data_IF_296259284306
#
_entry.id   IF_296259284306
#
_cell.length_a   1.000
_cell.length_b   1.000
_cell.length_c   1.000
_cell.angle_alpha   90.00
_cell.angle_beta   90.00
_cell.angle_gamma   90.00
#
_symmetry.space_group_name_H-M   'P 1'
#
loop_
_entity.id
_entity.type
_entity.pdbx_description
1 polymer ?
#
# COMPACT_ATOMS: atom_id res chain seq x y z
N UNK A 1 -31.72 16.01 2.34
CA UNK A 1 -32.31 15.24 1.12
C UNK A 1 -31.76 14.73 -0.03
N UNK A 2 -31.32 16.62 -0.42
CA UNK A 2 -30.67 16.11 -2.42
C UNK A 2 -29.45 14.84 -2.28
N UNK A 3 -28.79 14.99 -1.68
CA UNK A 3 -27.73 14.33 -1.26
C UNK A 3 -27.81 12.82 -0.86
N UNK A 4 -28.60 12.39 -0.57
CA UNK A 4 -29.45 11.22 -0.25
C UNK A 4 -29.97 10.58 -1.55
N UNK A 5 -30.75 11.18 -1.83
CA UNK A 5 -30.89 10.64 -3.28
C UNK A 5 -30.19 10.77 -4.08
N UNK A 6 -29.31 11.79 -4.54
CA UNK A 6 -28.22 11.09 -5.58
C UNK A 6 -27.22 9.77 -5.10
N UNK A 7 -27.42 10.19 -3.64
CA UNK A 7 -26.53 8.54 -2.75
C UNK A 7 -27.21 6.88 -3.52
N UNK A 8 -28.34 7.31 -3.67
CA UNK A 8 -29.22 6.07 -4.25
C UNK A 8 -29.38 6.27 -5.37
N UNK A 9 -29.42 6.82 -6.19
CA UNK A 9 -29.06 7.16 -7.79
C UNK A 9 -27.55 6.63 -7.96
N UNK A 10 -26.50 6.53 -7.21
CA UNK A 10 -25.32 6.03 -7.81
C UNK A 10 -25.35 3.96 -7.11
N UNK A 11 -26.39 4.45 -6.21
CA UNK A 11 -26.02 2.74 -5.74
C UNK A 11 -26.94 2.17 -6.94
N UNK A 12 -28.00 2.40 -7.84
CA UNK A 12 -28.52 1.62 -8.21
C UNK A 12 -27.93 2.12 -9.70
N UNK A 13 -26.92 3.11 -9.92
CA UNK A 13 -26.02 2.46 -11.12
C UNK A 13 -24.89 1.74 -11.14
N UNK A 14 -23.94 1.06 -9.51
CA UNK A 14 -22.84 0.63 -9.65
C UNK A 14 -24.05 -1.07 -9.40
N UNK A 15 -25.24 -1.37 -8.63
CA UNK A 15 -25.70 -2.18 -9.09
C UNK A 15 -25.69 -2.77 -10.38
N UNK A 16 -26.64 -1.85 -11.17
CA UNK A 16 -26.80 -1.99 -12.56
C UNK A 16 -25.03 -2.69 -13.30
N UNK A 17 -24.06 -1.83 -12.92
CA UNK A 17 -23.05 -2.19 -13.84
C UNK A 17 -22.13 -3.55 -13.11
N UNK A 18 -22.38 -3.95 -11.85
CA UNK A 18 -21.89 -5.01 -11.52
C UNK A 18 -22.88 -5.94 -12.20
N UNK A 19 -24.02 -5.95 -11.76
CA UNK A 19 -24.95 -6.89 -12.34
C UNK A 19 -24.32 -7.14 -13.86
N UNK A 20 -23.95 -6.30 -14.59
CA UNK A 20 -23.86 -6.43 -16.28
C UNK A 20 -22.17 -7.34 -16.17
N UNK A 21 -21.54 -6.89 -15.38
CA UNK A 21 -20.05 -7.60 -15.45
C UNK A 21 -20.43 -8.50 -14.84
N UNK A 22 -21.46 -9.33 -14.12
CA UNK A 22 -21.40 -11.05 -14.24
C UNK A 22 -22.17 -11.65 -15.20
N UNK A 23 -23.54 -11.06 -15.51
CA UNK A 23 -23.83 -11.41 -16.94
C UNK A 23 -23.26 -11.66 -18.10
N UNK A 24 -22.26 -10.89 -18.33
CA UNK A 24 -21.44 -11.33 -19.37
C UNK A 24 -20.49 -12.64 -19.61
N UNK A 25 -19.72 -12.64 -18.56
CA UNK A 25 -19.48 -13.79 -18.16
C UNK A 25 -19.77 -15.17 -18.71
N UNK A 26 -21.25 -15.42 -17.83
CA UNK A 26 -22.24 -16.34 -17.74
C UNK A 26 -22.56 -16.37 -19.25
N UNK A 27 -22.97 -15.45 -19.73
CA UNK A 27 -23.58 -15.49 -21.01
C UNK A 27 -22.54 -15.99 -22.34
N UNK A 28 -21.25 -15.18 -21.78
CA UNK A 28 -19.92 -16.19 -23.02
C UNK A 28 -19.88 -17.45 -22.91
N UNK A 29 -19.80 -18.06 -21.40
CA UNK A 29 -19.58 -19.61 -21.10
C UNK A 29 -20.82 -20.53 -22.36
N UNK A 30 -22.39 -19.79 -21.50
CA UNK A 30 -23.02 -20.01 -22.39
C UNK A 30 -23.25 -20.28 -23.76
N UNK A 31 -22.61 -19.48 -24.21
CA UNK A 31 -22.62 -19.34 -25.31
C UNK A 31 -21.41 -20.32 -26.38
N UNK A 32 -20.43 -20.14 -25.76
CA UNK A 32 -19.17 -20.80 -25.59
C UNK A 32 -20.08 -22.92 -25.74
N UNK A 33 -20.40 -22.89 -24.70
CA UNK A 33 -21.11 -24.66 -24.34
C UNK A 33 -22.27 -24.72 -25.67
N UNK A 34 -22.99 -23.38 -26.39
CA UNK A 34 -24.09 -23.71 -27.05
C UNK A 34 -23.07 -24.41 -28.24
N UNK A 35 -22.02 -23.94 -29.00
CA UNK A 35 -20.73 -23.59 -29.85
C UNK A 35 -20.51 -25.08 -29.80
N UNK A 36 -20.17 -25.35 -28.91
CA UNK A 36 -19.51 -26.71 -28.49
C UNK A 36 -20.50 -27.73 -28.40
N UNK A 37 -21.63 -28.31 -28.41
CA UNK A 37 -23.27 -28.74 -28.66
C UNK A 37 -23.60 -28.61 -29.66
N UNK A 38 -23.49 -27.65 -30.36
CA UNK A 38 -23.57 -27.69 -31.55
C UNK A 38 -22.89 -28.50 -32.84
N UNK A 39 -21.49 -28.47 -32.15
CA UNK A 39 -20.41 -28.83 -33.39
C UNK A 39 -20.91 -30.54 -33.18
N UNK A 40 -21.20 -31.00 -32.09
CA UNK A 40 -21.38 -32.42 -31.70
C UNK A 40 -23.21 -32.51 -32.06
N UNK A 41 -23.73 -32.07 -32.52
CA UNK A 41 -25.09 -32.71 -32.71
C UNK A 41 -25.38 -32.33 -34.54
N UNK A 42 -26.16 -33.60 -34.91
CA UNK A 42 -26.78 -33.15 -35.89
C UNK A 42 -28.00 -32.38 -36.59
N UNK A 43 -28.25 -31.61 -37.33
CA UNK A 43 -29.18 -30.65 -37.74
C UNK A 43 -30.35 -30.41 -37.28
N UNK A 44 -31.07 -31.54 -36.98
CA UNK A 44 -32.56 -31.87 -36.90
C UNK A 44 -32.62 -32.09 -35.14
N UNK A 45 -31.76 -32.40 -33.99
CA UNK A 45 -31.70 -32.47 -33.01
C UNK A 45 -31.34 -31.13 -32.38
N UNK A 46 -30.97 -30.12 -33.36
CA UNK A 46 -30.67 -28.60 -32.79
C UNK A 46 -31.57 -27.93 -32.71
N UNK A 47 -32.33 -27.95 -33.57
CA UNK A 47 -33.78 -27.42 -33.19
C UNK A 47 -34.51 -27.46 -31.98
N UNK A 48 -35.01 -28.49 -31.88
CA UNK A 48 -35.30 -28.80 -30.40
C UNK A 48 -34.44 -28.18 -28.78
N UNK A 49 -33.40 -28.31 -29.05
CA UNK A 49 -31.87 -27.61 -28.77
C UNK A 49 -32.52 -26.13 -28.44
N UNK A 50 -32.58 -25.63 -29.86
CA UNK A 50 -32.79 -24.27 -29.39
C UNK A 50 -33.59 -23.62 -28.52
N UNK A 51 -35.08 -23.70 -28.70
CA UNK A 51 -35.96 -23.59 -27.54
C UNK A 51 -35.72 -23.80 -26.02
N UNK A 52 -35.09 -25.38 -26.14
CA UNK A 52 -34.43 -25.76 -24.87
C UNK A 52 -33.73 -25.17 -24.31
N UNK A 53 -32.72 -24.30 -24.94
CA UNK A 53 -31.60 -23.51 -24.56
C UNK A 53 -31.90 -22.09 -24.39
N UNK A 54 -32.93 -21.40 -24.48
CA UNK A 54 -33.32 -20.43 -24.36
C UNK A 54 -34.44 -20.38 -22.91
N UNK A 55 -33.90 -21.59 -22.03
CA UNK A 55 -35.26 -22.34 -21.28
C UNK A 55 -35.34 -21.33 -19.79
N UNK A 56 -36.02 -21.70 -19.27
CA UNK A 56 -36.62 -21.06 -17.83
C UNK A 56 -35.65 -21.05 -16.81
N UNK A 57 -34.51 -22.45 -16.91
CA UNK A 57 -33.39 -22.21 -16.25
C UNK A 57 -32.23 -21.04 -16.48
N UNK A 58 -32.54 -20.61 -17.64
CA UNK A 58 -31.41 -18.59 -17.77
C UNK A 58 -32.65 -17.90 -17.30
N UNK A 59 -33.22 -17.28 -17.41
CA UNK A 59 -34.22 -17.19 -16.76
C UNK A 59 -33.89 -16.81 -15.51
N UNK A 60 -34.03 -18.20 -14.59
CA UNK A 60 -34.16 -18.41 -13.41
C UNK A 60 -32.49 -17.58 -12.61
N UNK A 61 -31.52 -17.74 -13.83
CA UNK A 61 -30.08 -17.93 -13.30
C UNK A 61 -29.65 -15.97 -13.18
N UNK A 62 -30.54 -15.83 -14.47
CA UNK A 62 -30.38 -14.03 -14.51
C UNK A 62 -31.18 -13.45 -13.50
N UNK A 63 -31.99 -13.91 -12.87
CA UNK A 63 -32.82 -13.82 -12.00
C UNK A 63 -32.40 -13.32 -11.18
N UNK A 64 -31.69 -14.75 -10.39
CA UNK A 64 -31.09 -14.98 -9.33
C UNK A 64 -29.68 -13.97 -8.82
N UNK A 65 -29.08 -13.81 -10.35
CA UNK A 65 -28.03 -12.86 -10.31
C UNK A 65 -28.29 -11.13 -9.53
N UNK A 66 -29.22 -10.94 -10.50
CA UNK A 66 -30.03 -9.77 -10.25
C UNK A 66 -30.34 -9.29 -8.59
N UNK A 67 -31.23 -10.29 -7.89
CA UNK A 67 -31.60 -10.83 -6.43
C UNK A 67 -30.18 -10.71 -6.23
N UNK A 68 -29.38 -11.92 -6.44
CA UNK A 68 -28.12 -11.58 -5.48
C UNK A 68 -26.89 -9.98 -5.09
N UNK A 69 -27.01 -9.74 -6.69
CA UNK A 69 -25.86 -8.70 -6.77
C UNK A 69 -26.66 -7.40 -6.16
N UNK A 70 -28.58 -7.46 -6.05
CA UNK A 70 -28.99 -6.37 -5.06
C UNK A 70 -29.29 -6.77 -3.97
N UNK A 71 -29.13 -7.30 -3.19
CA UNK A 71 -29.13 -7.77 -1.82
C UNK A 71 -27.86 -7.71 -1.28
N UNK A 72 -26.24 -7.92 -1.81
CA UNK A 72 -25.33 -7.68 -1.45
C UNK A 72 -25.10 -6.56 -1.69
N UNK A 73 -25.21 -5.75 -2.63
CA UNK A 73 -25.41 -3.96 -2.59
C UNK A 73 -26.21 -3.38 -1.50
N UNK A 74 -27.19 -3.83 -1.39
CA UNK A 74 -28.52 -3.40 -0.44
C UNK A 74 -27.42 -3.40 0.82
N UNK A 75 -26.51 -4.68 1.38
CA UNK A 75 -26.31 -5.17 2.49
C UNK A 75 -25.02 -4.11 2.76
N UNK A 76 -24.48 -4.15 1.74
CA UNK A 76 -22.90 -3.16 1.60
C UNK A 76 -23.23 -1.52 2.12
N UNK A 77 -24.06 -0.97 1.28
CA UNK A 77 -24.87 0.17 1.35
C UNK A 77 -25.43 0.31 2.90
N UNK A 78 -26.25 -0.56 3.47
CA UNK A 78 -26.99 -0.45 4.87
C UNK A 78 -25.75 -0.48 5.81
N UNK A 79 -25.02 -0.86 6.25
CA UNK A 79 -23.95 -1.09 6.91
C UNK A 79 -22.39 -0.49 6.86
N UNK A 80 -22.13 0.19 5.58
CA UNK A 80 -21.76 1.27 5.43
C UNK A 80 -22.33 2.55 5.85
N UNK A 81 -23.97 2.82 5.58
CA UNK A 81 -24.50 4.03 6.03
C UNK A 81 -24.67 3.81 7.74
N UNK A 82 -25.19 3.09 8.26
CA UNK A 82 -24.80 2.82 9.78
C UNK A 82 -23.45 3.00 10.33
N UNK A 83 -22.45 2.60 10.16
CA UNK A 83 -21.62 3.02 10.39
C UNK A 83 -20.85 4.44 10.28
N UNK A 84 -21.26 5.19 8.85
CA UNK A 84 -20.83 6.21 8.81
C UNK A 84 -21.62 7.59 8.63
N UNK A 85 -22.81 7.19 8.76
CA UNK A 85 -24.10 8.46 8.76
C UNK A 85 -24.61 8.93 10.30
N UNK A 86 -23.75 8.63 11.55
CA UNK A 86 -24.52 8.74 12.90
C UNK A 86 -24.61 9.99 13.18
N UNK A 87 -24.70 10.60 14.11
CA UNK A 87 -24.94 12.07 14.56
C UNK A 87 -24.04 12.69 14.80
N UNK A 88 -23.06 11.36 15.36
CA UNK A 88 -21.72 12.04 15.88
C UNK A 88 -20.80 12.56 14.95
N UNK A 89 -21.02 11.74 13.44
CA UNK A 89 -20.09 11.84 12.50
C UNK A 89 -19.54 13.28 11.90
N UNK A 90 -18.75 13.56 11.24
CA UNK A 90 -18.09 14.63 10.40
C UNK A 90 -18.33 14.33 8.97
N UNK A 91 -19.11 15.46 8.24
CA UNK A 91 -18.79 16.00 6.92
C UNK A 91 -20.11 14.78 6.20
N UNK A 92 -20.99 14.75 6.83
CA UNK A 92 -22.24 14.09 6.33
C UNK A 92 -22.60 14.10 5.07
N UNK A 93 -22.75 15.49 4.03
CA UNK A 93 -22.78 15.34 3.10
C UNK A 93 -21.85 14.74 2.21
N UNK A 94 -20.21 14.53 2.05
CA UNK A 94 -19.38 14.16 1.90
C UNK A 94 -20.02 12.62 1.99
N UNK A 95 -19.94 12.08 3.39
CA UNK A 95 -20.41 10.93 3.73
C UNK A 95 -21.39 9.58 2.81
N UNK A 96 -22.10 10.56 1.95
CA UNK A 96 -23.79 10.11 1.33
C UNK A 96 -22.86 9.43 0.54
N UNK A 97 -21.52 10.18 -0.42
CA UNK A 97 -20.88 9.91 -1.33
C UNK A 97 -19.75 8.86 -0.88
N UNK A 98 -19.04 9.15 0.09
CA UNK A 98 -18.22 7.96 0.33
C UNK A 98 -19.07 6.70 0.34
N UNK A 99 -20.50 6.25 1.37
CA UNK A 99 -21.06 5.12 1.54
C UNK A 99 -21.58 4.51 0.34
N UNK A 100 -21.80 5.29 -0.74
CA UNK A 100 -22.29 4.78 -2.63
C UNK A 100 -21.13 4.19 -2.74
N UNK A 101 -19.75 5.19 -2.70
CA UNK A 101 -18.49 4.44 -3.08
C UNK A 101 -17.79 3.46 -2.45
N UNK A 102 -18.20 2.90 -1.29
CA UNK A 102 -18.09 1.67 -0.82
C UNK A 102 -18.54 0.42 -1.26
N UNK A 103 -20.18 0.80 -1.68
CA UNK A 103 -20.27 -0.65 -2.72
C UNK A 103 -19.49 -0.77 -3.89
N UNK A 104 -19.18 0.13 -4.47
CA UNK A 104 -18.56 -0.44 -5.60
C UNK A 104 -17.31 -0.70 -5.49
N UNK A 105 -16.67 -0.09 -4.40
CA UNK A 105 -15.09 -0.45 -3.80
C UNK A 105 -15.17 -2.06 -3.10
N UNK A 106 -16.29 -2.70 -2.76
CA UNK A 106 -16.32 -3.74 -2.30
C UNK A 106 -16.36 -4.77 -3.49
N UNK A 107 -17.19 -4.25 -4.72
CA UNK A 107 -16.96 -5.18 -5.84
C UNK A 107 -16.05 -5.44 -6.67
N UNK A 108 -15.53 -4.10 -6.57
CA UNK A 108 -13.88 -4.03 -6.94
C UNK A 108 -13.22 -5.01 -6.24
N UNK A 109 -12.98 -4.65 -4.93
CA UNK A 109 -12.12 -5.59 -4.52
C UNK A 109 -12.55 -7.58 -4.15
N UNK A 110 -13.56 -7.86 -4.88
CA UNK A 110 -13.75 -8.60 -4.65
C UNK A 110 -13.56 -9.47 -6.71
N UNK A 111 -13.98 -8.55 -7.84
CA UNK A 111 -13.32 -8.86 -8.80
C UNK A 111 -11.54 -8.42 -8.97
N UNK A 112 -11.11 -7.70 -8.72
CA UNK A 112 -9.38 -7.75 -8.19
C UNK A 112 -9.19 -9.17 -8.02
N UNK A 113 -9.46 -9.76 -6.74
CA UNK A 113 -9.50 -11.43 -6.59
C UNK A 113 -8.79 -11.93 -7.87
N UNK A 114 -9.80 -11.93 -9.30
CA UNK A 114 -9.07 -12.99 -9.83
C UNK A 114 -8.79 -11.94 -11.04
N UNK A 115 -8.92 -10.72 -11.21
CA UNK A 115 -8.64 -9.91 -12.74
C UNK A 115 -7.69 -8.59 -12.00
N UNK A 116 -6.93 -8.46 -12.56
CA UNK A 116 -5.61 -7.02 -12.60
C UNK A 116 -5.96 -6.30 -12.15
N UNK A 117 -6.14 -5.27 -11.63
CA UNK A 117 -6.96 -3.96 -11.61
C UNK A 117 -6.61 -2.99 -12.76
N UNK A 118 -4.99 -3.16 -13.78
CA UNK A 118 -5.41 -2.53 -14.79
C UNK A 118 -5.64 -3.27 -15.88
N UNK A 119 -6.59 -4.03 -15.97
CA UNK A 119 -6.93 -4.34 -17.07
C UNK A 119 -8.32 -3.98 -17.75
N UNK A 120 -8.29 -3.65 -19.06
CA UNK A 120 -8.75 -2.60 -19.70
C UNK A 120 -10.29 -2.43 -19.45
N UNK A 121 -10.89 -4.02 -19.07
CA UNK A 121 -12.49 -4.44 -18.81
C UNK A 121 -12.80 -3.61 -17.21
N UNK A 122 -11.99 -3.37 -16.32
CA UNK A 122 -12.15 -2.61 -15.14
C UNK A 122 -12.22 -1.18 -15.09
N UNK A 123 -12.17 -0.66 -16.58
CA UNK A 123 -12.14 0.96 -16.71
C UNK A 123 -13.01 1.95 -16.19
N UNK A 124 -14.62 1.07 -17.00
CA UNK A 124 -15.38 1.29 -16.70
C UNK A 124 -16.06 1.70 -15.01
N UNK A 125 -15.56 0.65 -13.90
CA UNK A 125 -15.75 0.57 -12.51
C UNK A 125 -14.55 1.90 -11.96
N UNK A 126 -13.60 2.13 -12.29
CA UNK A 126 -12.45 2.93 -11.97
C UNK A 126 -13.01 4.10 -12.22
N UNK A 127 -13.69 4.70 -13.54
CA UNK A 127 -13.97 5.97 -14.16
C UNK A 127 -15.32 6.05 -13.16
N UNK A 128 -16.32 5.21 -12.92
CA UNK A 128 -17.22 5.43 -12.04
C UNK A 128 -17.08 6.09 -10.57
N UNK A 129 -15.85 5.09 -9.95
CA UNK A 129 -15.10 5.25 -8.71
C UNK A 129 -14.70 6.95 -8.61
N UNK A 130 -13.79 7.00 -9.63
CA UNK A 130 -13.50 8.41 -9.65
C UNK A 130 -14.38 9.70 -9.55
N UNK A 131 -15.29 9.05 -10.44
CA UNK A 131 -16.21 10.22 -10.42
C UNK A 131 -17.29 10.38 -9.22
N UNK A 132 -17.36 8.96 -8.50
CA UNK A 132 -18.08 9.48 -6.60
C UNK A 132 -16.97 9.63 -6.22
N UNK A 133 -15.74 9.56 -6.06
CA UNK A 133 -14.88 10.19 -5.05
C UNK A 133 -14.80 12.06 -6.02
N UNK A 134 -14.76 12.25 -6.95
CA UNK A 134 -14.38 13.94 -7.14
C UNK A 134 -15.92 14.97 -6.77
N UNK A 135 -16.89 13.67 -6.87
CA UNK A 135 -18.38 14.70 -6.19
C UNK A 135 -18.07 14.48 -4.41
N UNK A 136 -17.67 13.80 -3.88
CA UNK A 136 -17.83 13.26 -2.84
C UNK A 136 -16.90 14.22 -1.67
N UNK A 137 -15.14 14.45 -2.73
CA UNK A 137 -14.36 15.56 -1.90
C UNK A 137 -14.96 16.95 -1.79
N UNK A 138 -15.69 17.41 -3.20
CA UNK A 138 -15.98 18.72 -3.18
C UNK A 138 -16.71 18.87 -2.01
N UNK A 139 -17.33 18.12 -1.23
CA UNK A 139 -18.46 18.34 0.32
C UNK A 139 -17.39 18.42 1.19
N UNK A 140 -15.96 18.08 1.08
CA UNK A 140 -14.78 18.23 2.08
C UNK A 140 -14.05 19.86 2.69
N UNK A 141 -13.98 20.00 3.32
CA UNK A 141 -12.87 20.86 3.10
C UNK A 141 -11.43 20.28 3.18
N UNK A 142 -11.26 21.73 2.40
CA UNK A 142 -9.69 21.64 1.59
C UNK A 142 -8.60 21.05 2.07
N UNK A 143 -8.39 21.04 3.32
CA UNK A 143 -7.09 20.37 4.19
C UNK A 143 -7.88 18.95 5.24
N UNK A 144 -8.90 18.61 4.51
CA UNK A 144 -9.29 17.47 5.22
C UNK A 144 -8.87 15.77 5.20
N UNK A 145 -8.30 15.19 6.35
CA UNK A 145 -7.29 14.37 5.71
C UNK A 145 -8.31 12.97 5.22
N UNK A 146 -9.47 13.15 5.28
CA UNK A 146 -10.28 11.90 4.57
C UNK A 146 -10.37 11.43 3.40
N UNK A 147 -9.87 12.88 2.92
CA UNK A 147 -9.23 13.05 0.99
C UNK A 147 -8.42 11.65 0.91
N UNK A 148 -7.57 11.84 1.67
CA UNK A 148 -6.10 10.63 1.42
C UNK A 148 -7.06 9.21 2.02
N UNK A 149 -7.93 9.23 2.88
CA UNK A 149 -7.94 8.06 3.69
C UNK A 149 -9.19 7.48 2.24
N UNK A 150 -9.84 8.39 1.25
CA UNK A 150 -10.70 7.75 0.72
C UNK A 150 -10.43 7.44 -0.48
N UNK A 151 -9.26 7.93 -1.09
CA UNK A 151 -8.08 8.16 -2.29
C UNK A 151 -7.40 6.72 -1.89
N UNK A 152 -7.03 6.49 -0.94
CA UNK A 152 -5.98 5.61 -0.54
C UNK A 152 -7.27 4.02 -0.22
N UNK A 153 -7.98 3.87 -0.09
CA UNK A 153 -8.86 2.53 0.25
C UNK A 153 -9.57 2.30 -1.34
N UNK A 154 -9.96 3.60 -1.87
CA UNK A 154 -10.58 3.04 -3.25
C UNK A 154 -9.74 2.69 -4.61
N UNK A 155 -8.40 3.67 -4.59
CA UNK A 155 -7.14 2.90 -5.47
C UNK A 155 -6.13 2.36 -5.11
N UNK A 156 -5.67 2.69 -4.08
CA UNK A 156 -4.49 2.33 -3.71
C UNK A 156 -4.66 0.66 -3.53
N UNK A 157 -5.52 0.55 -2.19
CA UNK A 157 -5.41 -0.77 -1.35
C UNK A 157 -5.75 -2.06 -2.16
N UNK A 158 -6.05 -2.06 -3.67
CA UNK A 158 -6.33 -3.08 -4.33
C UNK A 158 -4.91 -3.75 -4.75
N UNK A 159 -3.93 -2.39 -4.84
CA UNK A 159 -2.37 -2.65 -5.17
C UNK A 159 -1.33 -3.33 -4.15
N UNK A 160 -1.68 -2.42 -2.98
CA UNK A 160 -0.40 -2.88 -1.71
C UNK A 160 -1.51 -3.94 -0.99
N UNK A 161 -2.41 -4.21 -0.58
CA UNK A 161 -2.59 -5.95 -0.24
C UNK A 161 -2.07 -6.88 -0.72
N UNK A 162 -2.57 -7.30 -2.25
CA UNK A 162 -1.80 -8.61 -2.46
C UNK A 162 -0.20 -8.58 -3.35
N UNK A 163 0.56 -7.31 -2.60
CA UNK A 163 1.71 -7.22 -3.44
C UNK A 163 1.79 -7.24 -5.04
N UNK A 164 0.90 -6.90 -6.03
CA UNK A 164 0.67 -7.51 -7.74
C UNK A 164 2.23 -6.84 -8.05
N UNK A 165 2.25 -7.33 -9.28
CA UNK A 165 3.08 -6.62 -10.37
C UNK A 165 2.19 -6.28 -11.39
N UNK A 166 2.80 -4.91 -11.12
CA UNK A 166 1.56 -4.14 -12.10
C UNK A 166 1.83 -4.90 -13.59
N UNK A 167 0.26 -4.81 -14.56
CA UNK A 167 0.73 -5.76 -16.22
C UNK A 167 1.37 -5.47 -16.80
N UNK A 168 1.87 -4.03 -16.79
CA UNK A 168 3.03 -3.35 -17.87
C UNK A 168 4.31 -2.48 -17.36
N UNK A 169 4.70 -3.02 -16.37
CA UNK A 169 6.14 -2.68 -15.98
C UNK A 169 7.20 -3.77 -16.75
N UNK A 170 7.74 -3.33 -18.06
CA UNK A 170 8.95 -3.69 -19.09
C UNK A 170 9.65 -3.73 -18.38
N UNK A 171 10.78 -4.79 -18.17
CA UNK A 171 12.50 -4.59 -18.06
C UNK A 171 12.53 -3.27 -16.85
N UNK A 172 11.81 -3.22 -15.52
CA UNK A 172 12.03 -1.92 -14.57
C UNK A 172 11.74 -0.81 -14.99
N UNK A 173 11.63 -0.36 -16.27
CA UNK A 173 11.47 0.95 -16.63
C UNK A 173 10.23 1.63 -16.33
N UNK A 174 10.37 2.87 -15.49
CA UNK A 174 8.84 3.42 -15.54
C UNK A 174 8.36 3.58 -16.23
N UNK A 175 6.63 3.75 -16.35
CA UNK A 175 6.09 4.61 -17.44
C UNK A 175 5.21 5.76 -16.20
N UNK A 176 5.12 6.74 -17.53
CA UNK A 176 4.28 7.92 -16.85
C UNK A 176 3.47 7.44 -16.24
N UNK A 177 2.28 6.91 -16.28
CA UNK A 177 0.60 6.02 -15.75
C UNK A 177 1.35 5.77 -14.10
N UNK A 178 2.44 5.41 -14.10
CA UNK A 178 3.16 4.28 -12.88
C UNK A 178 3.47 5.72 -11.72
N UNK A 179 4.49 7.02 -12.86
CA UNK A 179 4.74 7.72 -11.79
C UNK A 179 3.64 8.68 -11.30
N UNK A 180 2.23 9.18 -12.02
CA UNK A 180 1.28 9.40 -11.67
C UNK A 180 0.73 9.09 -9.90
N UNK A 181 0.55 7.50 -10.10
CA UNK A 181 0.05 6.66 -9.35
C UNK A 181 1.09 6.78 -7.80
N UNK A 182 2.64 6.48 -7.89
CA UNK A 182 3.37 7.41 -7.11
C UNK A 182 3.12 8.56 -6.25
N UNK A 183 2.45 9.67 -7.35
CA UNK A 183 2.26 10.80 -6.93
C UNK A 183 0.88 10.87 -6.15
N UNK A 184 -0.08 9.89 -6.68
CA UNK A 184 -1.31 9.38 -5.87
C UNK A 184 -1.21 9.27 -4.28
N UNK A 185 0.05 8.38 -4.50
CA UNK A 185 0.33 7.48 -3.22
C UNK A 185 0.68 8.67 -2.02
N UNK A 186 1.62 9.45 -2.65
CA UNK A 186 2.55 10.35 -1.50
C UNK A 186 1.47 11.63 -1.80
N UNK A 187 0.55 12.31 -2.54
CA UNK A 187 -0.58 12.93 -1.83
C UNK A 187 -1.92 12.35 -1.00
N UNK A 188 -2.08 10.97 -1.05
CA UNK A 188 -2.61 10.11 0.05
C UNK A 188 -2.04 10.45 1.64
N UNK A 189 -0.82 10.05 1.38
CA UNK A 189 0.20 10.19 2.68
C UNK A 189 0.38 11.46 3.37
N UNK A 190 0.43 12.29 2.54
CA UNK A 190 0.40 13.60 2.86
C UNK A 190 -0.98 13.79 3.63
N UNK A 191 -2.13 14.06 2.43
CA UNK A 191 -3.29 14.89 3.39
C UNK A 191 -3.38 13.77 4.43
N UNK A 192 -3.19 12.18 4.60
CA UNK A 192 -3.98 11.70 5.74
C UNK A 192 -3.03 12.46 7.25
N UNK A 193 -1.60 12.64 6.98
CA UNK A 193 -1.08 13.15 7.69
C UNK A 193 -1.26 14.82 8.53
N UNK A 194 -1.22 15.44 7.11
CA UNK A 194 -1.17 16.64 6.99
C UNK A 194 -2.90 17.23 7.92
N UNK A 195 -3.71 16.73 6.97
CA UNK A 195 -5.04 17.24 6.97
C UNK A 195 -5.77 16.99 8.41
N UNK A 196 -6.85 18.05 8.63
CA UNK A 196 -7.90 18.10 9.96
C UNK A 196 -8.56 16.90 10.09
N UNK A 197 -9.28 15.98 10.65
CA UNK A 197 -10.58 15.41 11.07
C UNK A 197 -11.71 15.46 11.79
N UNK A 198 -12.30 16.04 10.78
CA UNK A 198 -13.85 15.97 11.79
C UNK A 198 -14.75 15.11 12.09
N UNK A 199 -14.20 13.76 11.66
CA UNK A 199 -14.42 12.31 11.61
C UNK A 199 -13.24 11.61 12.66
N UNK A 200 -13.55 11.72 13.83
CA UNK A 200 -12.80 10.76 14.61
C UNK A 200 -12.21 9.30 14.57
N UNK A 201 -13.27 8.79 14.46
CA UNK A 201 -13.77 7.54 13.70
C UNK A 201 -12.98 7.04 12.37
N UNK A 202 -12.90 7.85 11.32
CA UNK A 202 -12.34 7.57 10.12
C UNK A 202 -10.82 8.15 10.77
N UNK A 203 -10.47 8.76 11.38
CA UNK A 203 -9.08 9.26 11.93
C UNK A 203 -8.07 8.06 12.64
N UNK A 204 -9.04 7.19 13.06
CA UNK A 204 -8.60 5.95 14.11
C UNK A 204 -8.45 4.58 13.32
N UNK A 205 -9.98 4.81 12.78
CA UNK A 205 -9.97 3.55 11.92
C UNK A 205 -8.79 3.18 10.55
N UNK A 206 -9.09 4.36 10.35
CA UNK A 206 -8.01 4.05 8.67
C UNK A 206 -7.04 5.25 8.26
N UNK A 207 -6.72 6.16 9.02
CA UNK A 207 -5.06 6.58 9.54
C UNK A 207 -4.14 6.18 9.86
N UNK A 208 -4.68 5.97 11.78
CA UNK A 208 -3.94 4.86 12.00
C UNK A 208 -3.33 3.75 12.04
N UNK A 209 -4.38 3.50 10.83
CA UNK A 209 -4.56 1.59 10.41
C UNK A 209 -4.00 1.31 9.28
N UNK A 210 -4.02 1.90 8.33
CA UNK A 210 -3.98 1.98 6.75
C UNK A 210 -2.71 2.30 6.83
N UNK A 211 -1.89 3.77 7.31
CA UNK A 211 -1.27 4.36 6.79
C UNK A 211 -0.13 4.20 6.31
N UNK A 212 0.70 3.36 7.68
CA UNK A 212 1.64 1.73 7.38
C UNK A 212 1.76 0.99 6.34
N UNK A 213 0.49 0.77 5.96
CA UNK A 213 0.15 -0.46 5.02
C UNK A 213 0.78 0.65 3.28
N UNK A 214 -0.01 1.99 3.30
CA UNK A 214 0.49 2.77 2.06
C UNK A 214 1.76 3.03 1.87
N UNK A 215 2.34 3.88 3.17
CA UNK A 215 3.85 3.90 3.32
C UNK A 215 4.43 2.92 2.98
N UNK A 216 4.61 1.91 3.35
CA UNK A 216 5.00 0.38 2.38
C UNK A 216 5.26 0.66 1.49
N UNK A 217 4.09 0.69 0.60
CA UNK A 217 3.64 0.49 -0.97
C UNK A 217 4.66 1.56 -1.45
N UNK A 218 4.33 2.43 -0.78
CA UNK A 218 5.04 3.89 -1.39
C UNK A 218 6.53 3.52 -1.57
N UNK A 219 7.41 3.12 -0.12
CA UNK A 219 8.73 2.84 -0.28
C UNK A 219 9.34 1.70 -1.08
N UNK A 220 8.63 0.67 -1.65
CA UNK A 220 8.80 -0.34 -2.24
C UNK A 220 8.79 -0.09 -3.62
N UNK A 221 7.95 0.98 -4.04
CA UNK A 221 7.90 1.59 -5.00
C UNK A 221 8.73 2.86 -5.79
N UNK A 222 9.01 3.12 -4.66
CA UNK A 222 9.66 4.89 -4.51
C UNK A 222 10.56 4.75 -5.59
N UNK A 223 10.88 4.09 -5.80
CA UNK A 223 12.89 3.96 -7.20
C UNK A 223 12.50 3.99 -8.37
N UNK A 224 11.02 3.93 -8.91
CA UNK A 224 10.20 4.44 -10.42
C UNK A 224 10.04 5.60 -10.50
N UNK A 225 10.33 6.79 -9.41
CA UNK A 225 10.70 8.19 -10.05
C UNK A 225 11.95 7.93 -10.62
N UNK A 226 13.25 7.54 -10.50
CA UNK A 226 14.19 7.21 -11.20
C UNK A 226 14.08 6.58 -12.76
N UNK A 227 15.14 7.07 -13.54
CA UNK A 227 14.82 6.53 -14.74
C UNK A 227 14.78 4.70 -14.73
N UNK A 228 15.33 4.09 -13.77
CA UNK A 228 15.70 2.51 -13.77
C UNK A 228 15.94 2.27 -12.38
N UNK A 229 15.54 1.05 -11.97
CA UNK A 229 15.24 0.82 -10.72
C UNK A 229 16.28 0.32 -9.92
N UNK A 230 17.41 -0.06 -10.74
CA UNK A 230 18.68 -0.32 -10.20
C UNK A 230 19.32 0.91 -10.25
N UNK A 231 19.79 0.99 -8.41
CA UNK A 231 20.78 2.58 -8.19
C UNK A 231 19.63 3.43 -7.88
N UNK A 232 18.21 3.26 -8.11
CA UNK A 232 17.78 4.16 -7.53
C UNK A 232 17.54 5.35 -6.79
N UNK A 233 17.93 4.34 -5.17
CA UNK A 233 17.95 5.05 -4.01
C UNK A 233 18.85 6.47 -4.18
N UNK A 234 19.88 5.66 -4.99
CA UNK A 234 21.21 6.55 -4.60
C UNK A 234 20.65 8.04 -5.44
N UNK A 235 20.47 7.62 -6.88
CA UNK A 235 20.04 9.09 -7.83
C UNK A 235 18.79 9.39 -7.13
N UNK A 236 18.09 8.90 -6.32
CA UNK A 236 16.74 9.95 -5.89
C UNK A 236 16.84 10.89 -4.28
N UNK A 237 18.35 10.12 -4.22
CA UNK A 237 18.78 11.04 -2.51
C UNK A 237 19.42 12.22 -3.02
N UNK A 238 20.04 12.21 -4.78
CA UNK A 238 20.80 13.39 -5.24
C UNK A 238 19.73 14.48 -5.36
N UNK A 239 18.07 14.06 -5.51
CA UNK A 239 17.02 15.30 -5.43
C UNK A 239 16.81 15.87 -4.31
N UNK A 240 16.63 17.19 -4.37
CA UNK A 240 16.12 17.88 -3.06
C UNK A 240 14.83 17.41 -2.52
N UNK A 241 13.79 17.03 -3.91
CA UNK A 241 12.12 17.07 -3.51
C UNK A 241 12.14 15.30 -2.89
N UNK A 242 12.85 14.53 -3.22
CA UNK A 242 13.00 13.32 -2.56
C UNK A 242 13.60 13.03 -1.34
N UNK A 243 14.49 14.19 -1.17
CA UNK A 243 15.02 13.96 0.40
C UNK A 243 13.97 14.54 1.42
N UNK A 244 13.29 15.83 1.08
CA UNK A 244 12.51 16.07 1.42
C UNK A 244 11.59 15.45 1.65
N UNK A 245 10.81 14.42 0.41
CA UNK A 245 9.85 13.25 0.85
C UNK A 245 10.15 12.63 2.00
N UNK A 246 11.41 11.74 2.00
CA UNK A 246 11.88 11.25 2.98
C UNK A 246 11.48 11.75 4.35
N UNK A 247 12.36 12.73 4.34
CA UNK A 247 12.43 13.59 5.95
C UNK A 247 10.59 13.25 6.43
N UNK A 248 9.47 14.20 5.76
CA UNK A 248 8.62 14.32 5.94
C UNK A 248 7.59 13.11 6.41
N UNK A 249 7.91 12.05 5.24
CA UNK A 249 7.49 10.77 5.88
C UNK A 249 8.04 10.00 6.77
N UNK A 250 8.92 10.34 7.39
CA UNK A 250 9.91 9.55 8.75
C UNK A 250 8.91 10.16 9.73
N UNK A 251 9.18 12.02 9.39
CA UNK A 251 8.33 12.79 10.67
C UNK A 251 6.79 12.35 10.75
N UNK A 252 5.88 11.96 9.66
CA UNK A 252 4.49 11.36 9.99
C UNK A 252 4.71 10.28 10.56
N UNK A 253 5.35 9.25 10.17
CA UNK A 253 5.26 8.12 10.79
C UNK A 253 5.89 8.34 12.11
N UNK A 254 6.62 8.98 12.61
CA UNK A 254 7.08 9.45 14.31
C UNK A 254 5.93 10.00 14.84
N UNK A 255 5.15 10.36 14.28
CA UNK A 255 3.93 11.47 14.61
C UNK A 255 2.60 10.17 15.19
N UNK A 256 2.80 9.56 14.36
CA UNK A 256 1.78 7.97 14.14
C UNK A 256 1.91 7.43 15.14
N UNK A 257 2.75 7.07 15.85
CA UNK A 257 3.34 5.98 16.86
C UNK A 257 2.74 6.54 18.19
N UNK A 258 3.35 8.07 18.38
CA UNK A 258 2.46 9.50 19.16
C UNK A 258 1.25 8.99 19.20
N UNK A 259 0.22 8.88 18.18
CA UNK A 259 -0.92 9.26 17.93
C UNK A 259 -1.49 7.62 18.45
N UNK A 260 -1.10 6.86 18.41
CA UNK A 260 -1.38 4.75 18.58
C UNK A 260 -1.10 4.93 19.64
N UNK A 261 -0.01 5.33 20.92
CA UNK A 261 0.47 5.45 22.20
C UNK A 261 -0.69 6.30 22.61
N UNK A 262 -1.78 7.07 21.82
CA UNK A 262 -2.83 7.99 22.81
C UNK A 262 -4.07 6.93 22.96
N UNK A 263 -4.06 5.98 21.68
CA UNK A 263 -6.04 5.24 22.02
C UNK A 263 -5.54 4.14 22.20
N UNK A 264 -6.16 3.58 23.11
CA UNK A 264 -6.22 1.87 23.39
C UNK A 264 -6.50 1.00 22.87
N UNK A 265 -7.46 1.37 22.04
CA UNK A 265 -8.21 0.75 21.09
C UNK A 265 -7.09 0.16 19.75
N UNK A 266 -6.35 1.45 19.73
CA UNK A 266 -5.35 1.07 18.59
C UNK A 266 -4.27 -0.10 19.24
N UNK A 267 -3.48 0.51 20.88
CA UNK A 267 -2.94 -0.49 20.73
C UNK A 267 -2.94 -1.71 21.16
N UNK A 268 -4.64 -2.50 21.42
CA UNK A 268 -5.16 -3.39 21.05
C UNK A 268 -5.32 -4.04 20.04
N UNK A 269 -5.35 -3.72 19.22
CA UNK A 269 -5.52 -3.64 17.69
C UNK A 269 -3.84 -4.45 17.37
N UNK A 270 -2.67 -3.34 17.31
CA UNK A 270 -1.53 -3.63 17.06
C UNK A 270 -1.12 -4.96 17.95
N UNK A 271 -1.31 -5.15 18.94
CA UNK A 271 -0.83 -6.19 19.55
C UNK A 271 -1.48 -7.76 19.12
N UNK A 272 -2.52 -7.41 18.55
CA UNK A 272 -3.52 -8.35 17.63
C UNK A 272 -2.73 -8.47 16.55
N UNK A 273 -2.11 -7.55 15.67
CA UNK A 273 -1.46 -7.64 14.42
C UNK A 273 -0.18 -7.24 14.56
N UNK A 274 0.80 -7.54 14.88
CA UNK A 274 2.22 -7.18 15.09
C UNK A 274 2.64 -7.11 13.65
N UNK A 275 2.19 -7.64 12.97
CA UNK A 275 2.56 -7.05 11.28
C UNK A 275 2.51 -5.55 11.36
N UNK A 276 1.50 -5.23 11.64
CA UNK A 276 1.37 -3.37 11.42
C UNK A 276 2.27 -2.48 11.81
N UNK A 277 2.50 -3.37 12.82
CA UNK A 277 3.83 -2.56 13.76
C UNK A 277 5.78 -3.10 13.29
N UNK A 278 5.83 -4.33 13.06
CA UNK A 278 7.05 -4.77 12.41
C UNK A 278 6.94 -3.70 11.01
N UNK A 279 6.05 -3.50 10.07
CA UNK A 279 6.13 -2.88 9.02
C UNK A 279 6.11 -1.41 9.33
N UNK A 280 5.50 -0.59 10.43
CA UNK A 280 6.07 0.64 11.25
C UNK A 280 7.56 0.89 10.93
N UNK A 281 8.00 -0.11 11.98
CA UNK A 281 9.72 0.13 12.05
C UNK A 281 10.51 0.16 10.83
N UNK A 282 10.19 -1.00 10.46
CA UNK A 282 10.33 -0.92 8.53
C UNK A 282 10.84 -0.14 7.63
N UNK A 283 9.69 0.87 7.73
CA UNK A 283 9.47 1.64 6.59
C UNK A 283 10.05 3.12 7.83
N UNK A 284 9.99 3.33 8.60
CA UNK A 284 10.68 4.28 9.33
C UNK A 284 12.55 4.44 9.36
N UNK A 285 12.90 3.20 9.32
CA UNK A 285 14.59 2.82 9.55
C UNK A 285 14.49 3.21 7.54
N UNK A 286 13.75 2.57 6.75
CA UNK A 286 14.42 2.99 5.76
C UNK A 286 14.34 4.20 5.33
N UNK A 287 12.86 5.27 5.42
CA UNK A 287 12.97 6.68 5.09
C UNK A 287 13.64 7.27 5.79
N UNK A 288 14.28 7.26 7.35
CA UNK A 288 15.61 7.75 7.69
C UNK A 288 16.43 7.21 7.09
N UNK A 289 17.37 6.09 6.82
CA UNK A 289 18.40 5.66 5.99
C UNK A 289 18.31 6.83 4.36
N UNK A 290 17.34 6.80 3.78
CA UNK A 290 16.98 7.81 2.81
C UNK A 290 17.13 9.18 2.67
N UNK A 291 16.63 9.37 4.33
CA UNK A 291 16.83 10.92 4.42
C UNK A 291 18.65 11.16 4.89
N UNK A 292 19.02 10.22 5.59
CA UNK A 292 20.93 10.56 5.79
C UNK A 292 21.46 10.10 4.59
N UNK A 293 20.95 9.57 3.52
CA UNK A 293 21.58 9.36 2.35
C UNK A 293 21.58 10.81 1.70
N UNK A 294 20.76 11.03 1.02
CA UNK A 294 20.22 12.54 1.18
C UNK A 294 21.15 13.36 1.51
N UNK A 295 21.14 13.84 2.80
CA UNK A 295 21.98 14.85 3.36
C UNK A 295 23.33 14.74 3.46
N UNK A 296 23.50 13.39 3.33
CA UNK A 296 25.38 12.92 3.18
C UNK A 296 25.70 13.71 1.69
N UNK A 297 25.25 13.38 0.51
CA UNK A 297 25.53 14.09 -0.77
C UNK A 297 24.72 15.09 -0.76
N UNK A 298 23.97 15.87 0.36
CA UNK A 298 24.26 18.13 0.37
C UNK A 298 25.90 18.41 1.24
N UNK A 299 26.13 17.49 1.86
CA UNK A 299 27.37 17.83 2.95
C UNK A 299 26.76 18.21 4.02
N UNK A 300 25.69 17.78 4.18
CA UNK A 300 24.56 18.67 5.59
C UNK A 300 24.40 17.25 6.67
N UNK A 301 24.87 16.01 6.22
CA UNK A 301 24.90 15.34 7.38
C UNK A 301 25.42 15.60 8.74
N UNK A 302 24.92 15.35 9.92
CA UNK A 302 25.42 15.61 11.70
C UNK A 302 25.40 14.09 12.11
N UNK A 303 25.90 14.25 13.31
CA UNK A 303 26.07 12.98 14.28
C UNK A 303 24.75 13.64 15.06
N UNK A 304 24.63 15.02 15.18
CA UNK A 304 23.39 15.16 16.23
C UNK A 304 22.33 15.28 15.67
N UNK A 305 21.91 15.12 14.67
CA UNK A 305 20.55 15.21 13.57
C UNK A 305 19.21 14.51 14.74
N UNK A 306 18.37 14.57 15.32
CA UNK A 306 17.27 14.33 15.73
C UNK A 306 16.80 12.63 15.50
N UNK A 307 16.70 12.83 13.80
CA UNK A 307 16.51 11.77 13.00
C UNK A 307 17.70 10.92 13.48
N UNK A 308 18.46 10.58 13.78
CA UNK A 308 19.73 9.46 14.10
C UNK A 308 19.15 8.73 15.61
N UNK A 309 19.27 9.48 16.29
CA UNK A 309 18.20 9.29 17.75
C UNK A 309 16.76 8.46 17.11
N UNK A 310 15.98 9.22 16.10
CA UNK A 310 14.90 8.44 15.52
C UNK A 310 15.00 7.12 15.09
N UNK A 311 16.07 6.69 14.52
CA UNK A 311 16.14 5.79 13.62
C UNK A 311 17.01 4.58 14.55
N UNK A 312 17.97 5.04 15.23
CA UNK A 312 18.20 3.68 16.67
C UNK A 312 17.69 3.43 17.33
N UNK A 313 16.69 4.45 17.76
CA UNK A 313 15.48 3.71 18.81
C UNK A 313 14.68 3.00 18.17
N UNK A 314 14.09 3.32 16.67
CA UNK A 314 13.22 2.30 15.36
C UNK A 314 13.71 1.02 15.51
N UNK A 315 15.20 1.28 15.35
CA UNK A 315 16.24 -0.04 15.37
C UNK A 315 16.04 -0.73 16.54
N UNK A 316 16.13 -0.60 17.66
CA UNK A 316 15.77 -1.12 19.17
C UNK A 316 14.77 -1.93 19.13
N UNK A 317 13.68 -0.76 18.98
CA UNK A 317 12.37 -1.41 19.07
C UNK A 317 11.90 -2.25 18.07
N UNK A 318 12.79 -2.75 16.56
CA UNK A 318 12.39 -3.66 15.89
C UNK A 318 13.08 -5.27 16.35
N UNK A 319 14.38 -4.69 16.75
CA UNK A 319 14.91 -6.65 16.88
C UNK A 319 14.80 -6.49 18.64
N UNK A 320 14.85 -5.71 19.73
CA UNK A 320 14.93 -5.75 20.90
C UNK A 320 13.80 -4.71 21.76
N UNK A 321 13.12 -4.44 21.56
CA UNK A 321 12.24 -3.69 22.51
C UNK A 321 12.13 -3.78 23.67
N UNK A 322 11.81 -3.12 24.41
CA UNK A 322 12.84 -2.53 25.85
C UNK A 322 11.58 -3.65 26.71
N UNK A 323 10.27 -3.87 26.17
CA UNK A 323 9.23 -5.21 26.72
C UNK A 323 8.41 -6.00 25.46
N UNK A 324 8.18 -6.80 25.86
CA UNK A 324 7.89 -8.19 25.33
C UNK A 324 8.95 -8.84 24.54
N UNK A 325 8.22 -9.31 23.51
CA UNK A 325 8.91 -10.13 22.04
C UNK A 325 8.98 -8.94 20.97
N UNK A 326 10.10 -9.17 20.26
CA UNK A 326 9.76 -8.31 18.76
C UNK A 326 8.86 -8.11 18.00
N UNK A 327 8.20 -7.45 17.35
CA UNK A 327 6.65 -7.13 16.63
C UNK A 327 7.09 -8.25 15.30
N UNK A 328 7.90 -8.55 14.86
CA UNK A 328 8.43 -9.40 13.90
C UNK A 328 8.46 -11.06 14.23
N UNK A 329 9.03 -11.32 15.34
CA UNK A 329 8.79 -12.62 16.27
C UNK A 329 7.04 -12.96 16.61
N UNK A 330 6.81 -12.03 16.88
CA UNK A 330 5.02 -12.67 16.86
C UNK A 330 4.00 -12.40 16.10
N UNK A 331 4.53 -12.92 14.88
CA UNK A 331 3.99 -13.15 13.74
C UNK A 331 3.91 -14.24 13.17
N UNK A 332 2.75 -14.90 12.82
CA UNK A 332 2.13 -15.94 12.65
C UNK A 332 2.76 -16.69 11.00
N UNK A 333 3.02 -15.48 9.86
CA UNK A 333 3.66 -15.76 9.06
C UNK A 333 5.53 -15.61 8.66
N UNK A 334 6.16 -16.66 9.26
CA UNK A 334 7.60 -16.46 9.69
C UNK A 334 7.91 -16.13 8.36
N UNK A 335 7.79 -16.87 6.88
CA UNK A 335 8.31 -16.01 5.63
C UNK A 335 8.54 -14.52 5.96
N UNK A 336 7.23 -14.22 5.85
CA UNK A 336 6.87 -12.50 6.09
C UNK A 336 7.68 -11.54 6.87
N UNK A 337 7.54 -12.58 8.61
CA UNK A 337 8.69 -11.89 9.30
C UNK A 337 10.50 -11.84 8.96
N UNK A 338 10.58 -12.97 8.30
CA UNK A 338 12.25 -12.69 7.66
C UNK A 338 12.45 -11.90 6.87
N UNK A 339 11.49 -12.06 6.20
CA UNK A 339 11.06 -10.60 5.20
C UNK A 339 11.64 -9.24 5.54
N UNK A 340 10.60 -9.13 6.49
CA UNK A 340 10.75 -7.69 7.46
C UNK A 340 12.36 -7.79 8.07
N UNK A 341 12.76 -8.68 8.68
CA UNK A 341 13.58 -8.45 9.36
C UNK A 341 15.21 -8.42 8.13
N UNK A 342 14.82 -9.14 7.10
CA UNK A 342 16.11 -8.93 6.00
C UNK A 342 16.28 -7.73 6.13
N UNK A 343 15.01 -6.90 5.46
CA UNK A 343 14.48 -5.59 5.07
C UNK A 343 15.24 -4.36 5.76
N UNK A 344 14.96 -5.04 7.58
CA UNK A 344 15.28 -3.61 8.42
C UNK A 344 16.62 -4.03 8.35
N UNK A 345 16.98 -5.38 9.19
CA UNK A 345 18.62 -5.47 9.51
C UNK A 345 19.84 -6.29 8.24
N UNK A 346 19.45 -6.90 7.46
CA UNK A 346 20.49 -7.35 6.76
C UNK A 346 20.06 -7.15 5.35
N UNK A 347 19.76 -5.73 5.09
CA UNK A 347 19.67 -5.01 3.85
C UNK A 347 20.67 -4.22 3.76
N UNK A 348 21.60 -4.39 2.46
CA UNK A 348 22.86 -3.61 2.24
C UNK A 348 22.78 -2.09 2.82
N UNK A 349 21.91 -1.30 2.69
CA UNK A 349 21.35 -0.13 3.28
C UNK A 349 21.59 0.45 4.68
N UNK A 350 21.06 -1.13 5.17
CA UNK A 350 20.94 -0.86 6.49
C UNK A 350 22.07 -1.11 7.56
N UNK A 351 23.05 -2.04 6.60
CA UNK A 351 24.15 -2.40 7.04
C UNK A 351 25.68 -1.37 6.97
N UNK A 352 25.12 -0.61 5.65
CA UNK A 352 26.11 0.75 5.12
C UNK A 352 26.04 1.75 6.42
N UNK A 353 24.41 1.93 6.62
CA UNK A 353 24.40 2.75 8.22
C UNK A 353 24.59 2.94 9.16
N UNK A 354 24.51 1.39 9.40
CA UNK A 354 25.53 0.87 10.86
C UNK A 354 26.95 0.78 10.46
N UNK A 355 27.17 0.86 9.51
CA UNK A 355 28.40 1.20 9.51
C UNK A 355 29.04 2.85 9.25
N UNK A 356 28.39 3.54 8.88
CA UNK A 356 28.32 5.49 9.08
C UNK A 356 28.29 5.50 10.33
N UNK A 357 27.44 5.45 11.28
CA UNK A 357 27.02 5.53 12.68
C UNK A 357 28.00 4.87 13.41
N UNK A 358 28.56 3.67 13.69
CA UNK A 358 29.42 3.58 14.58
C UNK A 358 30.42 4.04 14.14
N UNK A 359 31.15 4.45 13.00
CA UNK A 359 32.16 4.77 12.66
C UNK A 359 32.73 6.33 12.52
N UNK A 360 31.26 7.10 11.95
CA UNK A 360 32.06 7.95 12.14
C UNK A 360 30.93 9.30 12.80
N UNK A 361 30.05 8.25 13.78
CA UNK A 361 29.12 9.21 15.42
C UNK A 361 29.76 8.27 16.21
N UNK A 362 30.44 7.37 16.26
CA UNK A 362 30.66 6.29 17.49
C UNK A 362 29.56 5.85 17.76
N UNK A 363 28.51 5.84 17.37
CA UNK A 363 27.09 5.40 17.79
C UNK A 363 26.77 4.21 17.29
N UNK A 364 26.63 2.81 18.70
CA UNK A 364 26.04 1.76 18.49
C UNK A 364 24.61 1.45 17.47
N UNK A 365 24.73 0.33 16.43
CA UNK A 365 23.29 0.38 15.96
C UNK A 365 23.15 -1.19 16.65
N UNK A 366 22.12 -1.59 16.98
CA UNK A 366 21.63 -2.69 17.16
C UNK A 366 21.00 -3.52 16.15
N UNK A 367 21.07 -5.18 16.49
CA UNK A 367 20.83 -6.12 16.06
C UNK A 367 21.99 -7.19 14.80
N UNK A 368 21.67 -8.38 15.67
CA UNK A 368 22.70 -9.40 14.63
C UNK A 368 22.40 -9.45 13.00
N UNK A 369 23.59 -9.32 12.18
CA UNK A 369 23.42 -9.54 11.15
C UNK A 369 23.92 -10.62 10.77
N UNK A 370 23.07 -11.21 10.18
CA UNK A 370 23.49 -12.77 9.22
C UNK A 370 23.98 -12.69 7.92
N UNK A 371 25.50 -13.18 8.42
CA UNK A 371 26.27 -13.22 7.26
C UNK A 371 26.61 -13.93 6.39
N UNK A 372 25.70 -15.02 6.68
CA UNK A 372 25.98 -16.44 6.12
C UNK A 372 25.98 -16.32 4.49
N UNK A 373 24.92 -15.66 4.46
CA UNK A 373 25.25 -15.20 2.84
C UNK A 373 26.18 -14.63 2.04
N UNK A 374 27.08 -14.45 2.49
CA UNK A 374 28.77 -13.64 1.92
C UNK A 374 29.85 -14.55 2.16
N UNK A 375 29.22 -16.31 2.69
CA UNK A 375 30.32 -17.39 2.98
C UNK A 375 31.24 -17.51 1.51
N UNK A 376 30.04 -17.93 0.72
CA UNK A 376 30.48 -18.44 -0.43
C UNK A 376 31.60 -16.93 -1.27
N UNK A 377 31.60 -15.96 -1.12
CA UNK A 377 32.43 -14.84 -1.56
C UNK A 377 33.78 -14.63 -0.69
N UNK A 378 33.20 -14.85 0.63
CA UNK A 378 34.16 -14.49 1.95
C UNK A 378 35.58 -15.86 1.49
N UNK A 379 34.89 -16.68 1.32
CA UNK A 379 35.68 -17.73 1.10
C UNK A 379 36.78 -17.53 -0.48
N UNK A 380 36.09 -17.16 -1.01
CA UNK A 380 36.44 -16.94 -2.89
C UNK A 380 37.76 -15.53 -2.53
N UNK A 381 37.35 -14.74 -1.72
CA UNK A 381 38.53 -13.46 -1.51
C UNK A 381 39.83 -13.43 -0.57
N UNK A 382 39.37 -14.86 0.12
CA UNK A 382 40.20 -15.05 1.59
C UNK A 382 39.99 -14.50 3.12
N UNK A 383 38.32 -14.27 2.92
CA UNK A 383 37.97 -13.24 3.88
C UNK A 383 36.77 -13.94 4.93
N UNK A 384 36.92 -13.42 6.03
CA UNK A 384 35.97 -13.88 6.77
C UNK A 384 34.68 -13.13 6.26
N UNK A 385 33.08 -13.87 6.36
CA UNK A 385 31.93 -13.33 6.24
C UNK A 385 31.74 -12.07 6.52
N UNK A 386 32.02 -11.71 7.86
CA UNK A 386 32.03 -10.26 8.29
C UNK A 386 32.80 -9.48 7.51
N UNK A 387 33.93 -9.61 7.10
CA UNK A 387 34.64 -8.75 6.27
C UNK A 387 34.04 -8.86 5.38
N UNK A 388 33.66 -9.66 4.36
CA UNK A 388 33.13 -9.19 2.95
C UNK A 388 31.55 -8.15 3.24
N UNK A 389 31.06 -8.53 4.54
CA UNK A 389 29.73 -8.27 4.51
C UNK A 389 30.16 -6.45 4.64
N UNK A 390 31.31 -6.17 5.43
CA UNK A 390 31.25 -4.63 5.53
C UNK A 390 32.22 -4.32 4.39
N UNK A 391 33.10 -4.66 3.64
CA UNK A 391 33.58 -4.30 2.03
C UNK A 391 32.01 -3.93 1.45
N UNK A 392 31.15 -5.06 1.30
CA UNK A 392 29.78 -4.66 0.60
C UNK A 392 29.17 -3.53 1.08
N UNK A 393 28.88 -3.64 2.23
CA UNK A 393 28.29 -2.08 3.09
C UNK A 393 29.13 -1.25 2.78
N UNK A 394 30.56 -0.77 2.74
CA UNK A 394 31.32 0.37 2.06
C UNK A 394 31.18 0.52 0.64
N UNK A 395 31.18 -0.84 -0.10
CA UNK A 395 30.64 -0.43 -1.60
C UNK A 395 29.22 0.18 -1.68
N UNK A 396 28.26 0.23 -0.96
CA UNK A 396 26.60 0.44 -1.54
C UNK A 396 26.64 1.73 -1.06
N UNK A 397 27.50 2.26 -0.55
CA UNK A 397 27.76 3.89 -0.01
C UNK A 397 29.16 4.94 -0.70
N UNK A 398 29.43 3.71 -1.33
CA UNK A 398 31.18 4.44 -1.80
C UNK A 398 31.00 5.62 -2.12
N UNK A 399 30.09 6.65 -2.89
CA UNK A 399 30.52 7.97 -2.89
C UNK A 399 29.81 8.81 -1.43
N UNK A 400 28.89 8.50 -0.67
CA UNK A 400 28.78 8.58 0.31
C UNK A 400 29.37 8.83 1.50
N UNK A 401 30.48 7.79 1.32
CA UNK A 401 31.79 7.32 2.34
C UNK A 401 33.23 8.54 1.95
N UNK A 402 32.87 8.72 0.20
CA UNK A 402 34.28 9.78 0.54
C UNK A 402 33.60 11.18 0.58
N UNK A 403 32.79 11.30 0.93
CA UNK A 403 32.21 12.66 1.35
C UNK A 403 32.01 12.55 2.89
N UNK A 404 31.71 11.91 3.49
CA UNK A 404 32.50 11.26 4.74
C UNK A 404 33.68 11.94 5.58
N UNK A 405 34.25 10.87 4.43
CA UNK A 405 35.52 11.13 4.69
C UNK A 405 36.41 12.50 5.19
N UNK A 406 35.63 13.29 3.56
CA UNK A 406 36.16 15.10 3.65
C UNK A 406 35.51 15.68 4.63
N UNK A 407 34.43 15.46 5.03
CA UNK A 407 33.46 15.86 6.58
C UNK A 407 34.49 15.60 8.03
N UNK A 408 34.88 14.53 8.29
CA UNK A 408 35.50 14.02 9.47
C UNK A 408 36.40 13.53 9.82
N UNK A 409 37.67 14.07 8.47
CA UNK A 409 38.74 13.43 8.77
C UNK A 409 39.79 14.77 8.80
N UNK A 410 39.28 15.84 8.10
CA UNK A 410 39.76 17.44 8.54
C UNK A 410 39.69 18.19 10.24
#
# INVERSE_FOLDING_TARGET
MIHFLIGIVLLLIVAILVYIYLLIPYLLISWLKFIHQKRQLKKQRLEDHKESFWNEKRKKIIISLAILTSVASFTVYTTQRIKWMGDDNGNLKAKNYYVSGQVLNAFRAILTNFIHPEIPIMAPLHGLQWAIYNKGIKQLPADDGEIGIWQNQWFHNHYSKKNRKELFLRNSKPTKTFRTRLDQWWFSLESMATGSYADKQMEEEHYYLDYTSLALSYLLKHGFYAHHKAGSAHSLALIPKHVERSRLLSNWLWELQGKWNKSQNTLDFLNKNPKLEAMYLTVLQHMLIRYFQGTINQNRFSCDDVSIQRYVKARKQFVEPEEGRPAYKRMRNIKEANRLLDWSVDNPNSRSMRYVLGHYCGIAVVGDENNSKYASWAKHDGQTPDQEAEDRAKLNFYDEIIILESQFND
#
